data_IF_096153128421
#
_entry.id   IF_096153128421
#
_cell.length_a   1.000
_cell.length_b   1.000
_cell.length_c   1.000
_cell.angle_alpha   90.00
_cell.angle_beta   90.00
_cell.angle_gamma   90.00
#
_symmetry.space_group_name_H-M   'P 1'
#
loop_
_entity.id
_entity.type
_entity.pdbx_description
1 polymer ?
#
# COMPACT_ATOMS: atom_id res chain seq x y z
N UNK A 1 -16.51 -36.20 -7.96
CA UNK A 1 -16.43 -35.25 -8.59
C UNK A 1 -14.57 -34.65 -8.34
N UNK A 2 -14.55 -34.81 -9.81
CA UNK A 2 -13.15 -34.36 -9.94
C UNK A 2 -13.12 -33.78 -11.32
N UNK A 3 -12.76 -32.63 -11.31
CA UNK A 3 -11.76 -31.52 -12.35
C UNK A 3 -11.51 -30.17 -11.91
N UNK A 4 -10.35 -29.73 -11.40
CA UNK A 4 -10.06 -28.79 -11.40
C UNK A 4 -8.60 -28.35 -11.21
N UNK A 5 -7.61 -29.18 -10.69
CA UNK A 5 -6.33 -29.32 -9.94
C UNK A 5 -5.26 -29.14 -11.03
N UNK A 6 -4.82 -29.45 -11.80
CA UNK A 6 -4.03 -29.45 -13.41
C UNK A 6 -3.64 -28.09 -13.90
N UNK A 7 -4.78 -26.90 -13.78
CA UNK A 7 -4.55 -25.81 -14.47
C UNK A 7 -3.60 -24.81 -13.20
N UNK A 8 -3.54 -25.26 -11.84
CA UNK A 8 -3.49 -24.48 -11.15
C UNK A 8 -2.10 -24.19 -10.67
N UNK A 9 -1.47 -26.22 -10.47
CA UNK A 9 0.24 -26.07 -10.80
C UNK A 9 0.54 -25.99 -11.56
N UNK A 10 0.22 -25.95 -13.14
CA UNK A 10 0.93 -25.28 -14.50
C UNK A 10 1.43 -23.77 -14.44
N UNK A 11 0.07 -23.06 -14.04
CA UNK A 11 0.26 -21.62 -13.22
C UNK A 11 1.27 -21.40 -12.46
N UNK A 12 1.59 -22.32 -11.61
CA UNK A 12 2.66 -21.89 -10.41
C UNK A 12 4.02 -22.27 -10.84
N UNK A 13 3.89 -23.01 -11.84
CA UNK A 13 5.35 -24.05 -12.11
C UNK A 13 5.87 -22.82 -13.20
N UNK A 14 5.01 -21.93 -13.84
CA UNK A 14 5.09 -21.01 -14.59
C UNK A 14 5.84 -19.67 -14.35
N UNK A 15 5.58 -19.35 -13.25
CA UNK A 15 5.77 -17.85 -12.80
C UNK A 15 7.33 -18.29 -12.04
N UNK A 16 7.60 -19.52 -11.48
CA UNK A 16 9.14 -19.86 -10.45
C UNK A 16 10.38 -19.88 -11.65
N UNK A 17 10.08 -19.77 -12.48
CA UNK A 17 10.77 -20.18 -14.06
C UNK A 17 10.98 -18.32 -14.87
N UNK A 18 10.40 -16.82 -14.58
CA UNK A 18 10.65 -15.92 -14.93
C UNK A 18 11.87 -14.99 -14.50
N UNK A 19 12.63 -14.90 -15.09
CA UNK A 19 14.08 -13.95 -14.62
C UNK A 19 13.64 -12.54 -13.78
N UNK A 20 13.92 -12.34 -12.79
CA UNK A 20 13.67 -10.97 -12.30
C UNK A 20 12.27 -10.70 -10.69
N UNK A 21 11.85 -12.19 -10.77
CA UNK A 21 11.08 -12.07 -9.08
C UNK A 21 12.12 -12.11 -7.87
N UNK A 22 11.92 -11.44 -6.76
CA UNK A 22 12.23 -11.93 -5.31
C UNK A 22 12.61 -13.01 -5.15
N UNK A 23 12.25 -14.36 -5.52
CA UNK A 23 12.83 -15.74 -5.03
C UNK A 23 13.86 -16.36 -6.39
N UNK A 24 13.96 -15.10 -7.43
CA UNK A 24 15.13 -15.50 -8.11
C UNK A 24 16.53 -15.43 -7.36
N UNK A 25 16.46 -14.34 -6.51
CA UNK A 25 17.41 -13.89 -5.49
C UNK A 25 17.89 -15.13 -4.48
N UNK A 26 16.62 -15.79 -4.09
CA UNK A 26 16.82 -16.74 -2.78
C UNK A 26 17.28 -18.09 -3.48
N UNK A 27 17.23 -18.26 -4.99
CA UNK A 27 17.78 -19.44 -5.57
C UNK A 27 19.20 -19.11 -5.45
N UNK A 28 19.91 -18.03 -6.33
CA UNK A 28 21.06 -17.65 -6.43
C UNK A 28 21.71 -17.19 -4.87
N UNK A 29 21.26 -16.88 -3.59
CA UNK A 29 21.60 -17.45 -2.41
C UNK A 29 22.36 -18.59 -1.99
N UNK A 30 21.02 -19.86 -2.34
CA UNK A 30 21.04 -21.33 -2.45
C UNK A 30 22.57 -21.83 -3.26
N UNK A 31 22.81 -21.26 -4.35
CA UNK A 31 23.66 -21.40 -5.16
C UNK A 31 25.36 -20.90 -4.71
N UNK A 32 25.56 -20.30 -4.23
CA UNK A 32 26.47 -19.11 -3.55
C UNK A 32 26.81 -20.32 -2.52
N UNK A 33 26.35 -20.81 -1.89
CA UNK A 33 26.78 -21.63 -0.63
C UNK A 33 27.53 -23.09 -1.37
N UNK A 34 26.86 -23.21 -2.67
CA UNK A 34 27.77 -24.28 -2.96
C UNK A 34 28.78 -24.22 -4.08
N UNK A 35 29.17 -23.02 -3.87
CA UNK A 35 30.52 -22.51 -4.89
C UNK A 35 31.35 -21.49 -3.55
N UNK A 36 30.95 -21.04 -2.63
CA UNK A 36 32.37 -20.57 -2.54
C UNK A 36 32.53 -18.77 -2.09
N UNK A 37 31.52 -18.23 -3.04
CA UNK A 37 32.10 -16.75 -3.29
C UNK A 37 30.91 -15.99 -2.31
N UNK A 38 31.39 -15.54 -1.26
CA UNK A 38 30.94 -14.44 -0.28
C UNK A 38 30.71 -13.14 -0.67
N UNK A 39 29.48 -12.72 -1.21
CA UNK A 39 29.37 -11.45 -1.35
C UNK A 39 29.18 -10.55 -0.07
N UNK A 40 30.12 -9.25 -0.09
CA UNK A 40 30.12 -8.08 0.93
C UNK A 40 28.32 -7.95 1.69
N UNK A 41 27.31 -8.05 0.82
CA UNK A 41 26.35 -7.47 0.68
C UNK A 41 25.18 -8.45 1.63
N UNK A 42 25.73 -9.90 1.73
CA UNK A 42 25.24 -10.82 2.38
C UNK A 42 26.02 -10.87 3.97
N UNK A 43 26.75 -10.65 4.10
CA UNK A 43 27.14 -9.74 5.68
C UNK A 43 26.39 -8.81 6.70
N UNK A 44 26.05 -7.60 5.63
CA UNK A 44 25.49 -6.67 6.18
C UNK A 44 23.86 -7.02 6.37
N UNK A 45 22.98 -7.65 6.03
CA UNK A 45 22.17 -8.37 5.85
C UNK A 45 22.11 -9.67 7.71
N UNK A 46 23.25 -10.42 7.76
CA UNK A 46 23.57 -11.14 8.74
C UNK A 46 23.50 -9.98 10.12
N UNK A 47 24.43 -9.32 10.27
CA UNK A 47 24.29 -8.27 11.50
C UNK A 47 22.78 -7.72 11.71
N UNK A 48 22.04 -7.32 10.58
CA UNK A 48 20.68 -6.83 10.83
C UNK A 48 19.65 -7.77 11.49
N UNK A 49 19.56 -8.87 11.18
CA UNK A 49 18.91 -10.00 11.85
C UNK A 49 19.38 -10.40 13.15
N UNK A 50 20.32 -10.46 13.34
CA UNK A 50 21.13 -10.83 14.32
C UNK A 50 20.84 -9.77 15.65
N UNK A 51 20.20 -8.58 15.76
CA UNK A 51 19.83 -7.50 16.00
C UNK A 51 18.26 -7.32 16.65
N UNK A 52 17.40 -7.65 15.56
CA UNK A 52 16.17 -8.05 15.95
C UNK A 52 15.87 -9.11 16.44
N UNK A 53 16.40 -10.55 16.46
CA UNK A 53 16.19 -11.50 17.06
C UNK A 53 16.23 -11.65 18.90
N UNK A 54 16.61 -10.35 19.59
CA UNK A 54 16.70 -9.92 20.73
C UNK A 54 15.54 -9.95 21.78
N UNK A 55 14.20 -10.18 21.39
CA UNK A 55 13.24 -9.91 22.26
C UNK A 55 12.16 -10.95 21.46
N UNK A 56 12.21 -11.95 22.74
CA UNK A 56 10.78 -12.44 23.12
C UNK A 56 10.56 -13.90 22.05
N UNK A 57 10.61 -14.84 22.75
CA UNK A 57 10.78 -16.63 22.62
C UNK A 57 9.12 -17.14 21.85
N UNK A 58 8.57 -16.98 21.15
CA UNK A 58 7.54 -17.69 20.32
C UNK A 58 7.82 -18.03 18.60
N UNK A 59 8.82 -18.21 18.09
CA UNK A 59 9.04 -17.96 17.22
C UNK A 59 9.07 -19.59 16.60
N UNK A 60 9.64 -20.38 17.40
CA UNK A 60 10.22 -21.66 16.73
C UNK A 60 9.23 -22.82 16.39
N UNK A 61 8.06 -22.66 16.03
CA UNK A 61 7.03 -23.48 15.93
C UNK A 61 6.96 -23.35 13.86
N UNK A 62 7.03 -21.94 13.96
CA UNK A 62 6.05 -21.63 12.23
C UNK A 62 7.68 -21.99 11.48
N UNK A 63 8.72 -22.13 11.95
CA UNK A 63 10.55 -22.46 11.15
C UNK A 63 10.22 -23.80 11.13
N UNK A 64 9.89 -24.81 12.06
CA UNK A 64 9.90 -25.97 11.92
C UNK A 64 8.78 -26.71 10.63
N UNK A 65 7.61 -25.74 10.43
CA UNK A 65 6.37 -25.94 9.30
C UNK A 65 7.06 -25.63 7.74
N UNK A 66 7.90 -24.55 7.98
CA UNK A 66 8.19 -23.82 6.54
C UNK A 66 9.45 -24.44 6.29
N UNK A 67 10.43 -25.26 6.93
CA UNK A 67 11.19 -26.01 6.59
C UNK A 67 10.72 -27.80 5.97
N UNK A 68 9.76 -28.12 6.94
CA UNK A 68 9.21 -29.16 6.34
C UNK A 68 8.06 -29.08 4.99
N UNK A 69 7.87 -27.75 4.52
CA UNK A 69 6.98 -27.33 3.47
C UNK A 69 8.25 -27.65 2.25
N UNK A 70 9.45 -27.08 2.39
CA UNK A 70 10.21 -26.86 1.60
C UNK A 70 11.01 -28.44 1.00
N UNK A 71 10.91 -29.15 2.25
CA UNK A 71 11.53 -30.71 1.94
C UNK A 71 10.49 -31.18 1.06
N UNK A 72 9.57 -31.16 1.26
CA UNK A 72 8.25 -31.99 0.72
C UNK A 72 8.14 -31.44 -0.80
N UNK A 73 8.43 -30.18 -1.18
CA UNK A 73 8.45 -28.71 -2.58
C UNK A 73 9.82 -29.96 -3.26
N UNK A 74 11.02 -29.95 -2.63
CA UNK A 74 12.27 -30.59 -3.51
C UNK A 74 11.81 -31.76 -4.02
N UNK A 75 11.33 -33.16 -2.66
CA UNK A 75 11.18 -34.32 -3.12
C UNK A 75 10.03 -34.22 -4.52
N UNK A 76 9.07 -33.67 -4.48
CA UNK A 76 7.82 -33.43 -5.94
C UNK A 76 8.54 -33.38 -6.42
N UNK A 77 9.43 -32.25 -6.65
CA UNK A 77 9.98 -31.78 -7.70
C UNK A 77 11.15 -32.60 -8.57
N UNK A 78 11.66 -33.53 -7.74
CA UNK A 78 12.82 -34.46 -8.15
C UNK A 78 12.23 -35.51 -8.69
N UNK A 79 10.85 -35.78 -8.44
CA UNK A 79 9.94 -37.19 -9.20
C UNK A 79 9.69 -36.83 -10.69
N UNK A 80 9.85 -35.25 -11.14
CA UNK A 80 8.58 -35.14 -11.97
C UNK A 80 9.90 -34.62 -13.32
N UNK A 81 10.81 -34.51 -12.86
CA UNK A 81 11.80 -33.32 -14.17
C UNK A 81 12.22 -34.22 -14.59
N UNK A 82 13.09 -35.64 -14.29
CA UNK A 82 13.72 -36.53 -14.81
C UNK A 82 13.33 -37.45 -16.18
N UNK A 83 12.05 -37.48 -16.03
CA UNK A 83 11.30 -38.31 -17.98
C UNK A 83 11.24 -36.95 -18.56
N UNK A 84 11.27 -35.69 -18.45
CA UNK A 84 11.14 -34.50 -19.35
C UNK A 84 11.94 -34.07 -19.51
N UNK A 85 13.55 -34.29 -19.53
CA UNK A 85 14.73 -34.02 -19.89
C UNK A 85 15.10 -34.90 -21.23
N UNK A 86 14.90 -36.57 -20.82
CA UNK A 86 14.82 -37.23 -21.86
C UNK A 86 14.12 -36.86 -23.14
N UNK A 87 12.88 -36.10 -22.94
CA UNK A 87 11.97 -36.31 -24.57
C UNK A 87 12.89 -34.88 -25.04
N UNK A 88 13.18 -33.70 -24.35
CA UNK A 88 14.14 -32.83 -25.07
C UNK A 88 14.90 -33.04 -25.64
N UNK A 89 15.98 -33.98 -25.46
CA UNK A 89 17.55 -34.56 -25.94
C UNK A 89 16.75 -35.46 -27.13
N UNK A 90 15.94 -35.85 -27.79
CA UNK A 90 15.23 -36.46 -28.56
C UNK A 90 14.54 -35.76 -30.01
N UNK A 91 13.97 -34.80 -29.75
CA UNK A 91 13.39 -33.52 -30.45
C UNK A 91 14.79 -32.88 -30.93
N UNK A 92 15.74 -32.34 -30.59
CA UNK A 92 16.85 -31.51 -31.44
C UNK A 92 17.68 -32.69 -32.04
N UNK A 93 17.44 -33.85 -31.77
CA UNK A 93 18.74 -34.71 -33.00
C UNK A 93 17.55 -34.86 -34.24
N UNK A 94 16.33 -34.52 -34.44
CA UNK A 94 15.86 -35.18 -35.62
C UNK A 94 15.69 -33.54 -36.73
N UNK A 95 15.86 -32.40 -35.74
CA UNK A 95 15.40 -31.52 -36.96
C UNK A 95 17.09 -30.76 -37.21
N UNK A 96 17.98 -31.49 -36.63
CA UNK A 96 19.76 -31.19 -37.45
C UNK A 96 19.87 -32.34 -38.54
N UNK A 97 19.24 -33.30 -39.04
CA UNK A 97 19.00 -34.41 -39.94
C UNK A 97 18.58 -34.08 -41.17
N UNK A 98 17.38 -33.09 -41.08
CA UNK A 98 17.05 -32.96 -42.07
C UNK A 98 17.36 -31.42 -42.67
N UNK A 99 18.15 -30.88 -42.19
CA UNK A 99 18.88 -29.79 -42.82
C UNK A 99 20.27 -30.14 -43.50
N UNK A 100 20.19 -31.59 -43.83
CA UNK A 100 21.90 -31.58 -44.22
C UNK A 100 22.11 -31.85 -45.75
N UNK A 101 20.75 -32.66 -46.41
CA UNK A 101 20.72 -33.16 -48.01
C UNK A 101 20.45 -31.97 -49.03
N UNK A 102 21.36 -31.31 -49.39
CA UNK A 102 21.47 -30.62 -50.45
C UNK A 102 21.35 -31.85 -51.84
N UNK A 103 20.36 -31.12 -52.46
CA UNK A 103 20.26 -31.19 -53.92
C UNK A 103 19.61 -30.11 -54.69
N UNK A 104 20.04 -29.32 -55.97
CA UNK A 104 19.61 -28.52 -56.55
C UNK A 104 18.50 -28.64 -57.61
N UNK A 105 17.53 -28.24 -57.94
CA UNK A 105 17.00 -28.53 -59.46
C UNK A 105 17.09 -27.18 -60.27
N UNK A 106 16.90 -27.53 -61.40
CA UNK A 106 17.04 -26.92 -63.24
C UNK A 106 16.11 -26.26 -63.47
N UNK A 107 15.84 -24.82 -63.98
CA UNK A 107 14.98 -24.11 -64.45
C UNK A 107 14.40 -24.75 -65.11
N UNK A 108 12.83 -24.32 -65.35
CA UNK A 108 11.53 -24.85 -65.98
C UNK A 108 10.90 -23.30 -66.28
N UNK A 109 10.16 -22.93 -67.15
CA UNK A 109 9.53 -21.46 -67.09
C UNK A 109 8.09 -21.68 -67.24
N UNK A 110 7.26 -21.02 -66.21
CA UNK A 110 5.72 -21.44 -66.40
C UNK A 110 5.78 -20.25 -65.94
N UNK A 111 4.03 -19.79 -67.06
CA UNK A 111 3.87 -18.40 -66.01
C UNK A 111 2.89 -17.83 -65.40
N UNK A 112 3.28 -16.52 -64.73
CA UNK A 112 2.58 -16.41 -63.01
C UNK A 112 0.75 -16.06 -63.31
N UNK A 113 0.54 -16.65 -62.15
CA UNK A 113 -1.14 -16.26 -61.93
C UNK A 113 -1.51 -14.57 -60.75
N UNK A 114 -2.31 -13.92 -61.34
CA UNK A 114 -2.52 -12.59 -60.47
C UNK A 114 -2.60 -12.84 -59.49
N UNK A 115 -2.14 -11.28 -58.78
CA UNK A 115 -1.94 -11.08 -57.03
C UNK A 115 -2.92 -11.37 -56.40
N UNK A 116 -3.26 -12.22 -54.93
CA UNK A 116 -4.41 -12.05 -54.41
C UNK A 116 -4.59 -10.36 -53.88
N UNK A 117 -5.87 -10.56 -53.27
CA UNK A 117 -6.20 -9.04 -52.91
C UNK A 117 -5.48 -8.67 -51.61
N UNK A 118 -5.35 -7.45 -50.44
CA UNK A 118 -4.58 -7.12 -49.82
C UNK A 118 -5.19 -7.94 -48.34
N UNK A 119 -4.66 -8.29 -47.63
CA UNK A 119 -5.18 -9.12 -46.11
C UNK A 119 -6.08 -7.72 -45.69
N UNK A 120 -7.65 -7.87 -44.80
CA UNK A 120 -7.67 -7.00 -44.33
C UNK A 120 -7.67 -6.60 -43.18
N UNK A 121 -7.27 -5.22 -42.83
CA UNK A 121 -6.75 -4.85 -40.94
C UNK A 121 -6.59 -5.47 -40.79
N UNK A 122 -5.97 -6.36 -39.91
CA UNK A 122 -6.09 -6.91 -38.25
C UNK A 122 -6.48 -6.35 -37.47
N UNK A 123 -7.77 -6.33 -36.40
CA UNK A 123 -8.52 -6.47 -35.38
C UNK A 123 -6.96 -5.64 -34.51
N UNK A 124 -6.97 -4.65 -33.78
CA UNK A 124 -5.87 -4.51 -32.56
C UNK A 124 -6.13 -5.44 -31.75
N UNK A 125 -4.61 -6.44 -31.47
CA UNK A 125 -4.38 -6.90 -30.54
C UNK A 125 -4.66 -6.45 -28.95
N UNK A 126 -6.07 -7.53 -28.36
CA UNK A 126 -6.89 -6.83 -27.54
C UNK A 126 -6.06 -6.71 -26.57
N UNK A 127 -6.02 -5.02 -26.17
CA UNK A 127 -5.22 -4.87 -25.08
C UNK A 127 -4.98 -5.45 -23.87
N UNK A 128 -3.09 -5.54 -23.54
CA UNK A 128 -2.67 -5.94 -22.99
C UNK A 128 -3.51 -6.08 -21.56
N UNK A 129 -4.00 -7.02 -20.56
CA UNK A 129 -4.35 -6.91 -19.36
C UNK A 129 -3.34 -6.05 -18.27
N UNK A 130 -3.29 -5.43 -17.58
CA UNK A 130 -2.50 -4.80 -16.39
C UNK A 130 -2.15 -5.69 -16.23
N UNK A 131 -0.97 -6.42 -15.59
CA UNK A 131 -0.75 -7.06 -14.32
C UNK A 131 -1.26 -6.28 -12.87
N UNK A 132 -1.97 -6.82 -11.99
CA UNK A 132 -2.79 -6.81 -11.17
C UNK A 132 -1.52 -6.58 -9.93
N UNK A 133 -1.54 -5.72 -9.38
CA UNK A 133 -0.65 -5.70 -8.36
C UNK A 133 -1.22 -6.67 -6.96
N UNK A 134 -0.13 -6.87 -6.13
CA UNK A 134 -0.49 -7.63 -5.11
C UNK A 134 -1.41 -7.21 -4.18
N UNK A 135 -1.50 -6.45 -3.42
CA UNK A 135 -2.22 -5.56 -2.89
C UNK A 135 -3.86 -5.44 -3.18
N UNK A 136 -4.18 -5.36 -4.84
CA UNK A 136 -4.80 -5.43 -5.80
C UNK A 136 -5.78 -6.86 -5.90
N UNK A 137 -5.02 -7.92 -6.20
CA UNK A 137 -5.05 -8.85 -5.70
C UNK A 137 -5.90 -9.43 -4.01
N UNK A 138 -5.46 -9.23 -3.28
CA UNK A 138 -5.51 -9.48 -1.77
C UNK A 138 -6.88 -8.89 -1.38
N UNK A 139 -7.00 -7.18 -2.24
CA UNK A 139 -8.04 -6.47 -1.84
C UNK A 139 -9.43 -6.97 -2.69
N UNK A 140 -9.19 -8.09 -4.01
CA UNK A 140 -10.17 -8.59 -4.78
C UNK A 140 -11.18 -9.30 -4.03
N UNK A 141 -10.59 -10.10 -3.38
CA UNK A 141 -11.42 -10.92 -2.15
C UNK A 141 -12.04 -11.05 -0.90
N UNK A 142 -12.01 -9.55 -0.74
CA UNK A 142 -12.28 -8.93 0.70
C UNK A 142 -13.49 -7.52 0.23
N UNK A 143 -14.15 -7.94 1.57
CA UNK A 143 -14.89 -6.29 1.32
C UNK A 143 -14.59 -5.44 2.52
N UNK A 144 -13.92 -4.21 2.48
CA UNK A 144 -13.94 -3.39 3.40
C UNK A 144 -15.42 -3.42 4.54
N UNK A 145 -14.48 -3.33 5.69
CA UNK A 145 -15.88 -2.90 6.85
C UNK A 145 -16.03 -1.51 7.25
N UNK A 146 -17.64 -1.60 6.99
CA UNK A 146 -18.40 -0.21 7.70
C UNK A 146 -18.61 0.18 8.97
N UNK A 147 -18.41 1.29 9.69
CA UNK A 147 -19.18 1.73 10.77
C UNK A 147 -18.05 2.97 11.45
N UNK A 148 -18.15 3.47 11.99
CA UNK A 148 -17.34 4.73 12.97
C UNK A 148 -16.48 3.31 13.77
N UNK A 149 -17.05 2.36 14.53
CA UNK A 149 -16.32 1.66 15.42
C UNK A 149 -15.58 0.35 15.01
N UNK A 150 -16.51 -0.03 14.05
CA UNK A 150 -16.72 -1.77 13.86
C UNK A 150 -15.03 -2.05 13.96
N UNK A 151 -14.36 -1.42 12.56
CA UNK A 151 -13.16 -2.17 12.55
C UNK A 151 -11.76 -1.80 13.73
N UNK A 152 -12.15 -0.67 13.90
CA UNK A 152 -11.11 -0.23 15.18
C UNK A 152 -11.45 -0.86 16.18
N UNK A 153 -12.65 -1.57 16.74
CA UNK A 153 -12.74 -2.51 17.96
C UNK A 153 -11.44 -3.73 17.22
N UNK A 154 -12.19 -4.37 16.02
CA UNK A 154 -11.12 -5.45 15.77
C UNK A 154 -9.57 -5.38 15.81
N UNK A 155 -9.37 -4.07 15.98
CA UNK A 155 -7.62 -3.90 15.65
C UNK A 155 -7.41 -3.93 17.10
N UNK A 156 -8.14 -3.49 17.86
CA UNK A 156 -7.69 -3.29 19.05
C UNK A 156 -7.93 -4.65 19.94
N UNK A 157 -8.98 -5.40 19.62
CA UNK A 157 -9.11 -6.63 20.38
C UNK A 157 -7.68 -7.42 20.42
N UNK A 158 -6.88 -7.41 19.02
CA UNK A 158 -5.44 -8.03 18.99
C UNK A 158 -4.28 -7.28 19.99
N UNK A 159 -4.80 -6.42 20.63
CA UNK A 159 -3.64 -6.00 21.59
C UNK A 159 -3.88 -6.21 23.12
N UNK A 160 -2.71 -6.80 23.55
CA UNK A 160 -3.16 -7.63 24.92
C UNK A 160 -2.85 -6.46 26.21
N UNK A 161 -1.74 -5.87 25.93
CA UNK A 161 -1.42 -5.24 27.02
C UNK A 161 -1.75 -3.58 27.66
N UNK A 162 -2.98 -3.42 27.18
CA UNK A 162 -3.30 -2.12 27.17
C UNK A 162 -4.35 -1.68 28.84
N UNK A 163 -3.77 -2.01 29.90
CA UNK A 163 -4.50 -1.38 30.61
C UNK A 163 -4.21 -0.62 31.85
N UNK A 164 -2.65 -0.10 31.32
CA UNK A 164 -2.29 0.57 32.66
C UNK A 164 -3.14 2.15 32.43
N UNK A 165 -3.66 2.76 30.88
CA UNK A 165 -4.20 3.30 30.51
C UNK A 165 -5.80 3.43 30.58
N UNK A 166 -6.84 4.81 30.73
CA UNK A 166 -7.93 4.73 30.27
C UNK A 166 -7.87 5.28 28.88
N UNK A 167 -8.46 4.49 27.84
CA UNK A 167 -8.41 4.83 26.69
C UNK A 167 -9.76 5.25 26.48
N UNK A 168 -9.87 6.42 25.18
CA UNK A 168 -11.09 7.06 24.37
C UNK A 168 -10.86 6.83 23.11
N UNK A 169 -11.64 6.67 22.32
CA UNK A 169 -12.05 6.56 20.56
C UNK A 169 -12.89 7.39 20.08
N UNK A 170 -12.29 8.40 19.35
CA UNK A 170 -12.88 8.93 18.64
C UNK A 170 -12.66 8.25 17.14
N UNK A 171 -13.67 8.18 16.29
CA UNK A 171 -13.30 8.14 14.85
C UNK A 171 -14.67 8.56 13.95
N UNK A 172 -14.59 8.67 12.40
CA UNK A 172 -15.73 8.99 11.84
C UNK A 172 -15.26 8.06 10.23
N UNK A 173 -16.46 6.88 10.22
CA UNK A 173 -16.01 6.49 8.99
C UNK A 173 -15.68 7.27 7.69
N UNK A 174 -14.44 6.89 7.31
CA UNK A 174 -14.34 6.73 5.78
C UNK A 174 -14.22 5.59 5.23
N UNK A 175 -15.16 5.47 3.61
CA UNK A 175 -14.63 4.70 2.69
C UNK A 175 -13.36 3.81 2.21
N UNK A 176 -13.24 3.10 2.21
CA UNK A 176 -11.70 2.03 1.38
C UNK A 176 -11.91 2.44 -0.03
N UNK A 177 -11.13 2.39 -0.68
CA UNK A 177 -10.48 2.30 -2.14
C UNK A 177 -9.63 1.75 -2.43
N UNK A 178 -9.28 1.21 -3.09
CA UNK A 178 -8.17 0.18 -3.48
C UNK A 178 -7.51 1.31 -4.92
N UNK A 179 -6.61 2.33 -4.89
CA UNK A 179 -5.83 2.67 -5.97
C UNK A 179 -5.37 1.78 -6.95
N UNK A 180 -5.89 2.88 -7.98
CA UNK A 180 -5.61 2.30 -9.40
C UNK A 180 -3.82 2.84 -9.89
N UNK A 181 -2.76 2.55 -10.01
CA UNK A 181 -1.65 3.15 -10.40
C UNK A 181 -1.54 4.47 -9.16
N UNK A 182 -1.05 5.19 -9.53
CA UNK A 182 -0.10 6.27 -8.24
C UNK A 182 -0.98 7.32 -7.80
N UNK A 183 -1.99 7.00 -7.34
CA UNK A 183 -3.48 7.92 -7.10
C UNK A 183 -3.62 7.85 -5.70
N UNK A 184 -2.56 7.83 -4.83
CA UNK A 184 -2.64 7.53 -3.25
C UNK A 184 -3.20 8.70 -2.45
N UNK A 185 -2.72 9.96 -3.09
CA UNK A 185 -3.44 10.91 -2.17
C UNK A 185 -4.74 11.73 -2.89
N UNK A 186 -5.19 11.52 -4.04
CA UNK A 186 -6.12 11.40 -4.18
C UNK A 186 -6.96 10.55 -3.73
N UNK A 187 -6.87 9.18 -3.88
CA UNK A 187 -7.56 8.23 -3.18
C UNK A 187 -8.16 8.94 -1.35
N UNK A 188 -7.08 9.46 -0.76
CA UNK A 188 -7.14 9.67 0.36
C UNK A 188 -7.69 10.70 0.59
N UNK A 189 -7.63 11.41 -0.43
CA UNK A 189 -8.61 12.74 -0.60
C UNK A 189 -10.35 12.10 -0.81
N UNK A 190 -10.23 11.64 -1.68
CA UNK A 190 -11.73 10.89 -1.93
C UNK A 190 -12.61 9.78 -0.74
N UNK A 191 -11.70 9.66 0.06
CA UNK A 191 -11.85 9.16 1.19
C UNK A 191 -12.26 10.31 2.16
N UNK A 192 -11.54 11.10 2.31
CA UNK A 192 -12.07 11.97 3.69
C UNK A 192 -13.04 13.10 2.79
N UNK A 193 -13.35 13.43 1.65
CA UNK A 193 -15.04 13.75 1.31
C UNK A 193 -15.85 13.31 1.50
N UNK A 194 -16.02 11.55 1.98
CA UNK A 194 -17.38 11.51 2.38
C UNK A 194 -17.66 11.88 3.88
N UNK A 195 -16.74 12.37 4.66
CA UNK A 195 -17.15 12.92 5.80
C UNK A 195 -17.71 14.41 5.30
N UNK A 196 -18.11 14.78 4.00
CA UNK A 196 -18.50 16.19 4.24
C UNK A 196 -20.01 16.11 4.17
N UNK A 197 -20.53 17.13 5.47
CA UNK A 197 -22.04 17.32 5.35
C UNK A 197 -22.68 18.64 4.91
N UNK A 198 -23.79 18.81 3.99
CA UNK A 198 -24.41 17.04 3.51
C UNK A 198 -23.33 16.40 2.76
N UNK A 199 -23.65 15.02 2.47
CA UNK A 199 -23.09 14.05 2.14
C UNK A 199 -22.71 14.60 0.85
N UNK A 200 -21.38 14.60 0.01
CA UNK A 200 -20.95 14.52 -0.98
C UNK A 200 -20.53 13.51 -1.68
N UNK A 201 -21.03 12.68 -2.87
CA UNK A 201 -20.85 11.93 -3.94
C UNK A 201 -20.01 12.44 -4.69
N UNK A 202 -18.46 12.00 -4.95
CA UNK A 202 -17.41 12.02 -6.09
C UNK A 202 -16.94 11.52 -6.72
N UNK A 203 -16.73 11.40 -7.66
CA UNK A 203 -16.05 10.26 -9.02
C UNK A 203 -14.84 10.29 -8.99
N UNK A 204 -14.20 8.76 -8.61
CA UNK A 204 -12.34 8.81 -8.66
C UNK A 204 -11.98 9.77 -9.93
N UNK A 205 -12.69 9.18 -10.91
CA UNK A 205 -12.19 10.04 -12.63
C UNK A 205 -12.07 11.48 -12.30
N UNK A 206 -13.40 11.83 -11.69
CA UNK A 206 -13.60 13.61 -11.55
C UNK A 206 -12.36 14.31 -10.94
N UNK A 207 -11.73 13.65 -9.64
CA UNK A 207 -10.84 13.76 -8.37
C UNK A 207 -9.70 13.56 -9.59
N UNK A 208 -8.97 12.72 -10.79
CA UNK A 208 -8.04 12.88 -11.27
C UNK A 208 -8.25 13.61 -12.59
N UNK A 209 -9.10 13.80 -13.12
CA UNK A 209 -9.42 14.64 -13.98
C UNK A 209 -9.15 16.19 -13.71
N UNK A 210 -9.70 16.60 -12.57
CA UNK A 210 -9.57 17.82 -12.01
C UNK A 210 -7.95 18.37 -11.59
N UNK A 211 -7.18 17.10 -11.09
CA UNK A 211 -6.08 17.05 -10.45
C UNK A 211 -5.11 17.43 -11.77
N UNK A 212 -5.50 16.89 -12.81
CA UNK A 212 -4.73 16.96 -14.20
C UNK A 212 -4.77 18.41 -14.69
N UNK A 213 -5.83 18.88 -14.93
CA UNK A 213 -6.55 20.32 -15.52
C UNK A 213 -5.78 21.16 -14.80
N UNK A 214 -5.88 21.34 -13.26
CA UNK A 214 -5.43 21.96 -12.65
C UNK A 214 -3.79 22.00 -12.67
N UNK A 215 -3.38 21.39 -13.62
CA UNK A 215 -1.54 20.74 -13.50
C UNK A 215 -0.96 20.62 -12.31
N UNK A 216 -1.89 19.78 -10.76
CA UNK A 216 -1.13 19.52 -9.82
C UNK A 216 -0.89 18.21 -10.04
N UNK A 217 -1.27 17.46 -10.49
CA UNK A 217 -0.80 15.86 -11.22
C UNK A 217 -0.46 16.00 -12.49
N UNK A 218 0.44 14.93 -13.44
CA UNK A 218 0.25 14.11 -14.22
C UNK A 218 -0.83 13.59 -14.97
N UNK A 219 -0.31 12.12 -13.82
CA UNK A 219 -1.22 11.03 -13.62
C UNK A 219 -1.75 10.48 -12.86
N UNK A 220 -1.43 10.99 -11.03
CA UNK A 220 -2.34 11.06 -10.40
C UNK A 220 -1.49 11.24 -8.71
N UNK A 221 0.19 11.02 -8.75
CA UNK A 221 0.94 11.44 -7.92
C UNK A 221 0.39 12.95 -7.33
N UNK A 222 0.92 13.12 -6.29
CA UNK A 222 0.22 14.43 -5.14
C UNK A 222 1.70 14.23 -4.75
N UNK A 223 2.37 15.54 -5.13
CA UNK A 223 4.01 16.18 -4.37
C UNK A 223 3.69 17.11 -3.50
N UNK A 224 2.60 17.81 -3.87
CA UNK A 224 2.32 19.33 -3.18
C UNK A 224 1.02 19.52 -2.10
N UNK A 225 1.28 19.60 -0.77
CA UNK A 225 0.03 19.57 0.36
C UNK A 225 -0.32 21.23 -0.06
N UNK A 226 0.03 21.69 -0.19
CA UNK A 226 -0.77 23.22 -0.61
C UNK A 226 -1.82 22.73 -2.20
N UNK A 227 -1.48 22.07 -3.05
CA UNK A 227 -2.16 22.05 -4.27
C UNK A 227 -3.22 20.47 -3.53
N UNK A 228 -3.24 19.95 -2.52
CA UNK A 228 -3.81 19.07 -2.11
C UNK A 228 -5.41 19.87 -1.27
N UNK A 229 -4.83 20.91 -0.96
CA UNK A 229 -5.86 21.41 -0.02
C UNK A 229 -6.54 22.51 -0.95
N UNK A 230 -5.91 23.19 -2.07
CA UNK A 230 -6.95 23.75 -3.25
C UNK A 230 -7.75 22.74 -3.77
N UNK A 231 -6.98 21.25 -4.21
CA UNK A 231 -8.25 20.76 -4.67
C UNK A 231 -9.25 19.95 -3.86
N UNK A 232 -9.09 19.96 -2.39
CA UNK A 232 -10.02 19.60 -1.60
C UNK A 232 -11.12 20.65 -1.21
N UNK A 233 -10.43 22.04 -1.32
CA UNK A 233 -11.59 23.16 -1.47
C UNK A 233 -12.86 22.88 -2.74
N UNK A 234 -11.58 22.48 -3.88
CA UNK A 234 -12.54 22.92 -5.56
C UNK A 234 -13.55 21.49 -5.21
N UNK A 235 -12.95 20.60 -4.80
CA UNK A 235 -13.65 19.08 -4.84
C UNK A 235 -14.89 19.01 -3.53
N UNK A 236 -14.31 18.69 -2.29
CA UNK A 236 -15.33 18.76 -1.31
C UNK A 236 -16.07 19.75 -0.85
N UNK A 237 -15.69 21.38 -1.83
CA UNK A 237 -16.78 22.24 -1.02
C UNK A 237 -16.53 22.67 0.28
N UNK A 238 -15.33 22.55 1.15
CA UNK A 238 -14.89 22.57 1.97
C UNK A 238 -13.66 23.53 2.32
N UNK A 239 -13.57 23.96 3.62
CA UNK A 239 -12.43 24.75 4.02
C UNK A 239 -11.50 23.79 4.52
N UNK A 240 -10.42 23.99 3.98
CA UNK A 240 -9.15 23.09 3.83
C UNK A 240 -7.81 24.18 4.10
N UNK A 241 -6.92 23.73 5.79
CA UNK A 241 -6.05 24.05 6.38
C UNK A 241 -5.06 23.81 5.84
N UNK A 242 -3.94 24.12 5.41
CA UNK A 242 -2.99 23.78 5.00
C UNK A 242 -1.72 24.24 6.76
N UNK A 243 -1.56 23.09 7.06
CA UNK A 243 -0.93 22.76 8.48
C UNK A 243 0.65 22.74 7.90
N UNK A 244 1.64 23.66 8.12
CA UNK A 244 3.45 23.32 8.17
C UNK A 244 3.72 23.64 9.71
N UNK A 245 4.62 22.76 9.94
CA UNK A 245 5.71 22.22 10.63
C UNK A 245 5.55 21.45 11.45
N UNK A 246 5.21 20.23 10.93
CA UNK A 246 5.16 18.89 11.09
C UNK A 246 3.71 18.78 12.18
N UNK A 247 3.45 17.77 12.21
CA UNK A 247 2.21 16.68 13.06
C UNK A 247 2.44 17.10 14.70
N UNK A 248 3.63 17.24 15.10
CA UNK A 248 3.83 17.71 16.81
C UNK A 248 4.26 19.01 17.12
N UNK A 249 4.99 19.24 18.05
CA UNK A 249 5.24 20.79 18.74
C UNK A 249 3.94 21.62 18.50
N UNK A 250 3.96 22.85 17.80
CA UNK A 250 2.85 23.50 17.95
C UNK A 250 1.45 23.12 17.58
N UNK A 251 1.58 22.36 16.37
CA UNK A 251 0.46 21.52 15.49
C UNK A 251 0.12 19.96 16.36
N UNK A 252 0.32 19.81 17.34
CA UNK A 252 0.13 18.53 17.99
C UNK A 252 -1.52 18.68 18.51
N UNK A 253 -1.77 19.71 19.44
CA UNK A 253 -3.15 19.70 20.11
C UNK A 253 -4.18 19.97 18.93
N UNK A 254 -3.81 20.86 17.77
CA UNK A 254 -4.47 21.12 17.22
C UNK A 254 -4.94 19.99 15.91
N UNK A 255 -3.61 19.04 15.64
CA UNK A 255 -4.77 17.97 14.78
C UNK A 255 -5.84 16.81 15.54
N UNK A 256 -4.92 16.31 17.56
CA UNK A 256 -5.84 16.09 17.72
C UNK A 256 -7.09 16.60 18.05
N UNK A 257 -7.34 17.42 17.98
CA UNK A 257 -8.58 18.50 18.74
C UNK A 257 -9.41 18.37 17.15
N UNK A 258 -8.81 18.39 15.91
CA UNK A 258 -9.39 18.24 14.61
C UNK A 258 -9.92 17.13 14.63
N UNK A 259 -9.24 15.69 14.65
CA UNK A 259 -9.74 14.20 14.10
C UNK A 259 -11.18 13.86 15.78
N UNK A 260 -10.29 14.94 16.92
CA UNK A 260 -11.51 14.73 18.31
C UNK A 260 -12.62 15.12 17.42
N UNK A 261 -12.97 15.96 16.66
CA UNK A 261 -14.20 16.57 16.07
C UNK A 261 -14.98 15.82 15.33
N UNK A 262 -14.38 14.84 14.98
CA UNK A 262 -14.44 13.82 13.72
C UNK A 262 -13.97 14.72 12.61
N UNK A 263 -13.44 15.58 12.22
CA UNK A 263 -12.68 16.12 10.87
C UNK A 263 -11.87 15.28 10.57
N UNK A 264 -11.26 14.93 8.90
CA UNK A 264 -10.55 14.46 8.80
C UNK A 264 -9.01 15.57 8.06
N UNK A 265 -8.18 14.43 8.25
CA UNK A 265 -6.82 15.16 8.16
C UNK A 265 -5.83 14.06 7.04
N UNK A 266 -5.50 14.79 6.05
CA UNK A 266 -4.74 14.25 4.96
C UNK A 266 -3.21 14.51 5.45
N UNK A 267 -2.67 13.34 5.49
CA UNK A 267 -0.95 13.01 5.83
C UNK A 267 -0.39 12.26 4.58
N UNK A 268 0.75 13.27 3.89
CA UNK A 268 1.81 12.77 3.50
C UNK A 268 2.85 11.99 4.59
N UNK A 269 3.05 10.95 4.26
CA UNK A 269 3.60 10.24 5.10
C UNK A 269 5.08 9.23 4.06
N UNK A 270 6.03 8.52 4.87
CA UNK A 270 6.87 7.18 4.21
C UNK A 270 6.50 5.95 4.36
N UNK A 271 5.67 5.08 3.48
CA UNK A 271 4.75 4.12 3.61
C UNK A 271 6.09 2.70 3.58
N UNK A 272 5.99 2.01 4.65
CA UNK A 272 7.09 0.26 4.61
C UNK A 272 5.94 -0.17 3.60
N UNK A 273 5.95 -2.19 3.81
CA UNK A 273 5.57 -2.82 3.27
C UNK A 273 4.30 -3.50 3.63
N UNK A 274 4.18 -3.05 5.08
CA UNK A 274 2.58 -3.49 5.97
C UNK A 274 2.14 -2.37 6.01
N UNK A 275 2.40 -0.76 5.10
CA UNK A 275 1.88 0.20 4.60
C UNK A 275 1.74 0.95 6.41
N UNK A 276 2.72 1.00 7.37
CA UNK A 276 2.85 1.67 8.51
C UNK A 276 4.36 2.95 7.97
N UNK A 277 3.99 3.83 8.92
CA UNK A 277 4.79 5.09 9.07
C UNK A 277 6.43 4.72 8.97
N UNK A 278 7.24 4.70 7.91
CA UNK A 278 8.63 4.46 8.12
C UNK A 278 9.29 5.82 8.51
N UNK A 279 10.87 5.69 7.95
CA UNK A 279 11.94 7.24 7.59
C UNK A 279 12.77 6.53 6.65
N UNK A 280 12.14 6.55 5.84
CA UNK A 280 13.60 6.38 4.23
C UNK A 280 13.46 7.45 3.30
N UNK A 281 13.73 8.34 3.97
CA UNK A 281 13.42 10.08 3.37
C UNK A 281 12.43 10.63 2.43
N UNK A 282 11.14 9.73 1.80
CA UNK A 282 10.54 10.20 1.09
C UNK A 282 10.47 8.76 0.36
N UNK A 283 11.45 8.01 -0.13
CA UNK A 283 10.96 7.56 -1.22
C UNK A 283 10.04 6.34 -1.44
N UNK A 284 9.20 6.18 -0.02
CA UNK A 284 7.95 5.80 -0.56
C UNK A 284 6.74 6.62 0.25
N UNK A 285 6.92 7.75 -0.10
CA UNK A 285 6.35 8.82 0.07
C UNK A 285 5.00 8.52 0.00
N UNK A 286 4.04 8.52 0.49
CA UNK A 286 2.52 8.06 0.29
C UNK A 286 1.54 8.91 0.75
N UNK A 287 0.12 8.49 0.72
CA UNK A 287 -0.75 9.72 1.37
C UNK A 287 -1.52 8.83 2.00
N UNK A 288 -2.75 9.43 3.36
CA UNK A 288 -3.09 8.65 4.19
C UNK A 288 -4.33 9.80 4.54
N UNK A 289 -5.09 9.07 4.47
CA UNK A 289 -6.89 9.80 5.86
C UNK A 289 -6.53 9.65 6.91
N UNK A 290 -6.39 10.39 8.04
CA UNK A 290 -6.76 10.00 9.08
C UNK A 290 -8.25 10.78 10.02
N UNK A 291 -9.07 9.66 10.29
CA UNK A 291 -10.45 9.82 10.65
C UNK A 291 -10.53 9.60 11.93
N UNK A 292 -9.93 9.32 12.75
CA UNK A 292 -9.95 8.89 14.32
C UNK A 292 -9.24 9.23 15.17
N UNK A 293 -8.78 9.21 16.52
CA UNK A 293 -7.91 9.03 17.31
C UNK A 293 -8.24 8.78 18.38
N UNK A 294 -7.50 7.54 19.03
CA UNK A 294 -7.38 6.97 20.04
C UNK A 294 -6.44 7.69 21.40
N UNK A 295 -6.46 7.59 22.75
CA UNK A 295 -6.12 8.99 23.44
C UNK A 295 -5.96 7.68 24.52
N UNK A 296 -4.74 7.68 25.14
CA UNK A 296 -4.47 7.10 26.64
C UNK A 296 -3.93 8.07 26.89
N UNK A 297 -4.88 8.28 28.85
CA UNK A 297 -5.13 9.39 29.13
C UNK A 297 -4.81 8.42 30.27
N UNK A 298 -4.22 9.20 31.69
CA UNK A 298 -4.31 8.54 33.29
C UNK A 298 -5.41 8.78 33.95
N UNK A 299 -5.60 7.00 34.31
CA UNK A 299 -6.92 7.03 35.00
C UNK A 299 -7.99 7.93 35.99
N UNK A 300 -8.75 8.31 35.86
CA UNK A 300 -9.44 9.36 36.28
C UNK A 300 -9.93 10.81 36.01
N UNK A 301 -8.89 10.53 34.49
CA UNK A 301 -8.76 11.81 34.18
C UNK A 301 -10.29 12.40 33.36
N UNK A 302 -10.89 11.51 32.87
CA UNK A 302 -12.06 11.66 32.44
C UNK A 302 -13.62 11.10 32.93
N UNK A 303 -14.63 12.05 33.29
CA UNK A 303 -16.15 11.84 33.29
C UNK A 303 -16.75 10.85 32.54
N UNK A 304 -17.31 10.01 33.46
CA UNK A 304 -17.42 8.09 33.24
C UNK A 304 -18.80 8.98 32.31
N UNK A 305 -19.48 10.15 32.33
CA UNK A 305 -20.87 10.46 31.86
C UNK A 305 -20.97 10.58 30.43
N UNK A 306 -19.98 10.34 29.80
CA UNK A 306 -20.40 10.77 28.48
C UNK A 306 -19.63 9.47 27.29
N UNK A 307 -18.68 8.91 28.64
CA UNK A 307 -18.17 7.89 27.38
C UNK A 307 -18.49 5.97 27.66
N UNK A 308 -19.07 5.60 26.96
CA UNK A 308 -20.10 4.29 27.20
C UNK A 308 -18.47 3.62 27.01
N UNK A 309 -17.96 1.95 28.15
CA UNK A 309 -17.01 0.88 27.88
C UNK A 309 -18.30 0.15 26.65
N UNK A 310 -17.23 -0.14 25.62
CA UNK A 310 -18.02 -1.40 24.93
C UNK A 310 -17.70 -2.45 25.55
N UNK A 311 -19.11 -3.13 24.93
CA UNK A 311 -19.31 -4.45 25.52
C UNK A 311 -18.03 -5.77 25.27
N UNK A 312 -17.58 -5.67 24.07
CA UNK A 312 -16.35 -6.40 23.87
C UNK A 312 -15.06 -6.25 24.16
N UNK A 313 -14.54 -5.18 24.49
CA UNK A 313 -14.10 -3.87 25.10
C UNK A 313 -14.12 -3.16 26.36
N UNK A 314 -14.18 -3.72 27.27
CA UNK A 314 -14.50 -2.71 28.67
C UNK A 314 -13.59 -2.05 28.76
N UNK A 315 -12.65 -2.21 28.97
CA UNK A 315 -11.63 -1.17 28.80
C UNK A 315 -11.65 0.50 27.90
N UNK A 316 -11.71 0.01 26.60
CA UNK A 316 -12.19 1.36 25.68
C UNK A 316 -13.49 2.30 26.26
N UNK A 317 -13.28 3.26 25.90
CA UNK A 317 -14.39 4.37 26.34
C UNK A 317 -14.09 5.20 24.77
N UNK A 318 -16.09 4.74 24.40
CA UNK A 318 -16.25 5.80 22.94
C UNK A 318 -17.11 6.45 23.30
N UNK A 319 -16.72 8.09 22.54
CA UNK A 319 -16.94 9.14 22.62
C UNK A 319 -18.26 9.46 22.00
N UNK A 320 -19.91 9.63 22.51
CA UNK A 320 -21.00 9.21 21.60
C UNK A 320 -21.03 10.75 21.40
N UNK A 321 -21.18 11.16 20.33
CA UNK A 321 -21.34 12.75 19.58
C UNK A 321 -20.43 13.58 20.04
N UNK A 322 -20.04 14.31 18.98
CA UNK A 322 -19.53 15.33 18.34
C UNK A 322 -19.35 16.61 19.29
N UNK A 323 -20.05 16.88 20.12
CA UNK A 323 -20.05 17.51 21.47
C UNK A 323 -19.00 17.71 22.93
N UNK A 324 -18.61 16.50 22.75
CA UNK A 324 -17.80 16.46 24.20
C UNK A 324 -16.38 17.09 24.15
N UNK A 325 -15.73 18.16 24.43
CA UNK A 325 -14.65 19.04 24.77
C UNK A 325 -13.61 17.80 24.43
N UNK A 326 -12.55 18.07 23.62
CA UNK A 326 -11.39 17.31 23.82
C UNK A 326 -10.91 17.19 24.88
N UNK A 327 -10.44 16.19 25.87
CA UNK A 327 -9.92 16.03 27.07
C UNK A 327 -8.54 16.27 27.21
N UNK A 328 -8.04 16.78 25.89
CA UNK A 328 -6.54 17.01 25.62
C UNK A 328 -6.32 18.79 26.40
N UNK A 329 -5.95 18.98 27.13
CA UNK A 329 -4.98 19.75 27.67
C UNK A 329 -3.33 19.07 27.64
N UNK A 330 -2.57 20.48 27.10
CA UNK A 330 -1.22 20.47 26.22
C UNK A 330 -0.29 18.82 27.14
N UNK A 331 -0.45 18.77 28.58
CA UNK A 331 -0.13 17.34 29.70
C UNK A 331 -1.04 16.29 30.16
N UNK A 332 -2.44 16.18 29.36
CA UNK A 332 -3.32 15.16 29.79
C UNK A 332 -3.01 13.61 29.32
N UNK A 333 -2.41 13.48 27.83
CA UNK A 333 -2.65 12.74 27.16
C UNK A 333 -1.06 11.70 27.27
N UNK A 334 -1.09 10.52 28.07
CA UNK A 334 0.37 9.84 27.94
C UNK A 334 0.46 8.97 26.29
N UNK A 335 -0.31 8.99 25.37
CA UNK A 335 -0.44 8.43 24.61
C UNK A 335 -1.33 8.42 23.40
N UNK A 336 -1.08 8.79 22.35
CA UNK A 336 -1.82 9.05 21.26
C UNK A 336 -1.90 8.49 20.15
N UNK A 337 -2.63 7.75 19.38
CA UNK A 337 -2.89 7.09 17.92
C UNK A 337 -3.94 7.41 17.14
N UNK A 338 -4.08 7.57 15.69
CA UNK A 338 -4.33 8.26 15.10
C UNK A 338 -5.19 7.00 13.96
N UNK A 339 -6.77 7.00 13.49
CA UNK A 339 -6.88 5.67 13.13
C UNK A 339 -6.48 6.24 11.65
N UNK A 340 -5.67 5.40 11.09
CA UNK A 340 -5.50 6.12 9.06
C UNK A 340 -5.77 4.69 8.51
N UNK A 341 -6.39 5.50 6.76
CA UNK A 341 -6.64 4.38 5.66
C UNK A 341 -5.87 5.18 4.65
N UNK A 342 -6.00 4.17 3.17
CA UNK A 342 -4.36 4.50 2.63
C UNK A 342 -4.94 3.92 1.21
N UNK A 343 -4.68 4.04 -0.08
CA UNK A 343 -5.22 3.46 -1.02
C UNK A 343 -4.55 2.08 -1.23
N UNK A 344 -3.58 1.47 -0.79
CA UNK A 344 -3.41 0.17 -0.69
C UNK A 344 -3.88 -1.07 -0.06
N UNK A 345 -5.06 -0.77 1.34
CA UNK A 345 -5.66 -1.48 1.93
C UNK A 345 -7.31 -0.85 2.23
N UNK A 346 -7.72 -2.23 2.09
CA UNK A 346 -9.02 -1.55 2.91
C UNK A 346 -9.19 -1.65 4.32
N UNK A 347 -8.27 -1.53 4.77
CA UNK A 347 -8.55 -1.73 6.31
C UNK A 347 -7.37 -0.66 7.18
N UNK A 348 -8.28 -0.47 7.92
CA UNK A 348 -7.86 0.89 8.66
C UNK A 348 -6.19 0.21 9.89
N UNK A 349 -5.51 1.88 9.63
CA UNK A 349 -4.34 1.33 10.61
C UNK A 349 -4.24 1.96 12.36
N UNK A 350 -3.62 1.94 12.81
CA UNK A 350 -3.79 2.19 13.99
C UNK A 350 -1.92 2.30 14.27
N UNK A 351 -1.76 4.08 14.30
CA UNK A 351 -0.13 4.51 13.96
C UNK A 351 -0.24 5.09 15.36
N UNK A 352 1.02 5.14 15.78
CA UNK A 352 1.21 6.26 17.14
C UNK A 352 1.45 7.64 16.49
N UNK A 353 1.32 8.57 16.76
CA UNK A 353 1.54 10.70 16.44
C UNK A 353 2.68 10.15 16.19
N UNK A 354 3.38 10.02 16.75
CA UNK A 354 4.88 10.37 17.04
C UNK A 354 5.49 9.61 16.07
N UNK A 355 5.08 8.36 15.39
CA UNK A 355 5.79 7.72 14.23
C UNK A 355 5.29 8.39 13.00
N UNK A 356 3.91 8.55 12.69
CA UNK A 356 3.84 9.22 11.76
C UNK A 356 4.67 10.83 11.90
N UNK A 357 4.14 11.68 12.68
CA UNK A 357 5.07 12.76 12.28
C UNK A 357 6.47 12.66 12.39
N UNK A 358 7.14 11.92 12.38
CA UNK A 358 8.28 11.79 12.42
C UNK A 358 8.84 11.07 11.09
N UNK A 359 7.67 10.42 10.48
CA UNK A 359 7.60 9.78 9.07
C UNK A 359 7.09 10.88 7.96
N UNK A 360 6.24 11.89 8.48
CA UNK A 360 6.03 13.16 7.67
C UNK A 360 6.97 13.90 7.95
N UNK A 361 7.59 14.63 8.89
CA UNK A 361 8.80 15.35 8.61
C UNK A 361 10.26 15.35 8.12
N UNK A 362 10.01 14.15 7.35
CA UNK A 362 11.36 13.36 6.83
C UNK A 362 11.46 13.46 5.21
N UNK A 363 10.22 13.48 4.67
CA UNK A 363 9.54 13.68 3.50
C UNK A 363 10.76 14.51 2.39
N UNK A 364 12.24 14.17 2.20
CA UNK A 364 12.90 14.96 1.70
C UNK A 364 12.87 14.93 -0.09
N UNK A 365 12.97 13.92 -0.32
CA UNK A 365 13.34 13.52 -2.06
C UNK A 365 12.33 12.55 -2.21
N UNK A 366 12.20 12.56 -4.06
CA UNK A 366 11.69 11.49 -4.47
C UNK A 366 13.21 10.26 -4.75
N UNK A 367 12.23 9.17 -4.73
CA UNK A 367 13.07 8.07 -5.02
C UNK A 367 13.95 8.12 -6.01
N UNK A 368 14.77 7.57 -6.22
CA UNK A 368 15.60 7.58 -7.39
C UNK A 368 15.39 6.43 -8.51
N UNK A 369 15.14 5.86 -8.22
CA UNK A 369 14.60 5.00 -9.08
C UNK A 369 13.06 5.45 -10.06
N UNK A 370 12.34 6.41 -9.04
CA UNK A 370 11.02 7.09 -9.86
C UNK A 370 11.84 8.62 -10.38
N UNK A 371 12.66 9.33 -9.88
CA UNK A 371 13.11 10.26 -10.57
C UNK A 371 13.80 10.03 -12.27
N UNK A 372 14.42 9.16 -12.10
CA UNK A 372 14.96 8.46 -13.71
C UNK A 372 14.46 7.38 -14.32
N UNK A 373 12.74 7.47 -14.05
CA UNK A 373 12.01 6.50 -14.73
C UNK A 373 11.20 6.92 -16.26
N UNK A 374 11.77 8.03 -16.61
CA UNK A 374 11.58 8.98 -17.85
C UNK A 374 9.94 9.61 -17.73
N UNK A 375 8.80 8.88 -16.62
CA UNK A 375 8.19 9.58 -16.63
C UNK A 375 8.14 10.96 -15.97
N UNK A 376 6.92 12.06 -16.25
CA UNK A 376 6.20 13.15 -16.24
C UNK A 376 5.95 13.38 -14.53
N UNK A 377 6.88 14.16 -13.55
CA UNK A 377 6.27 14.34 -12.31
C UNK A 377 5.60 16.02 -11.80
N UNK A 378 4.64 16.21 -11.33
CA UNK A 378 4.40 17.93 -11.03
C UNK A 378 5.19 17.68 -9.50
N UNK A 379 6.34 18.46 -9.51
CA UNK A 379 6.95 18.54 -7.81
C UNK A 379 7.27 19.94 -7.72
N UNK A 380 6.86 20.42 -7.04
CA UNK A 380 7.48 22.17 -6.43
C UNK A 380 8.90 22.03 -6.78
N UNK A 381 8.99 23.55 -7.18
CA UNK A 381 10.12 24.25 -7.40
C UNK A 381 11.05 23.91 -6.32
N UNK A 382 10.89 24.03 -5.30
CA UNK A 382 11.58 24.13 -4.43
C UNK A 382 12.10 22.20 -4.13
N UNK A 383 11.19 21.22 -4.96
CA UNK A 383 11.30 20.02 -4.53
C UNK A 383 10.81 19.17 -3.48
N UNK A 384 10.33 17.71 -3.78
CA UNK A 384 9.65 17.06 -2.37
C UNK A 384 9.68 17.36 -1.39
N UNK A 385 11.03 17.87 -0.33
CA UNK A 385 10.61 18.72 0.46
C UNK A 385 9.75 19.35 1.19
N UNK A 386 10.12 20.62 0.40
CA UNK A 386 9.12 21.72 0.40
C UNK A 386 7.45 21.73 0.07
N UNK A 387 6.89 20.62 -0.76
CA UNK A 387 5.55 19.89 -1.30
C UNK A 387 5.23 19.07 0.46
N UNK A 388 5.82 18.15 1.27
CA UNK A 388 5.21 17.10 1.66
C UNK A 388 6.03 17.26 2.94
N UNK A 389 7.37 17.77 3.28
CA UNK A 389 7.72 17.32 4.60
C UNK A 389 7.48 18.34 5.81
N UNK A 390 6.53 17.90 6.83
CA UNK A 390 6.23 18.80 7.50
C UNK A 390 4.82 19.21 7.48
N UNK A 391 4.50 18.88 6.32
CA UNK A 391 3.12 19.23 5.89
C UNK A 391 2.00 18.73 5.94
N UNK A 392 0.57 18.94 6.41
CA UNK A 392 -0.27 18.25 6.64
C UNK A 392 -1.62 19.49 5.98
N UNK A 393 -3.08 18.81 5.57
CA UNK A 393 -3.97 19.11 5.14
C UNK A 393 -5.11 18.91 6.21
N UNK A 394 -5.48 19.63 7.18
CA UNK A 394 -6.60 19.50 7.66
C UNK A 394 -8.00 20.07 6.97
N UNK A 395 -9.00 19.07 6.71
CA UNK A 395 -10.49 19.49 6.12
C UNK A 395 -11.63 19.71 6.80
N UNK A 396 -12.05 21.02 6.80
CA UNK A 396 -13.47 21.10 7.81
C UNK A 396 -14.82 20.83 6.82
N UNK A 397 -14.88 19.47 7.07
CA UNK A 397 -15.98 18.98 6.60
C UNK A 397 -17.45 19.13 6.71
N UNK A 398 -17.74 19.98 8.29
CA UNK A 398 -19.16 20.32 8.83
C UNK A 398 -18.98 21.53 8.57
N UNK A 399 -20.00 22.33 7.83
CA UNK A 399 -20.52 23.36 8.23
C UNK A 399 -20.43 24.06 9.61
N UNK A 400 -19.63 24.68 10.52
CA UNK A 400 -19.77 25.92 11.41
C UNK A 400 -21.27 26.46 10.55
N UNK A 401 -22.55 26.39 11.54
CA UNK A 401 -23.57 27.03 11.67
C UNK A 401 -22.61 28.49 12.52
N UNK A 402 -22.80 29.59 12.24
CA UNK A 402 -22.16 30.75 11.87
C UNK A 402 -22.19 31.41 13.51
#
# INVERSE_FOLDING_TARGET
MAAGTPAIMAAAAAFLLTPGSGLGFFFSFLRSRSTGWINKDAIRYRHQLAWSVNQNVAHIDMIHVLENFAVQLVAVMHQNVSPLLHLSKKKKKKEEFLLNMGMKPAEELKMSPPPPPPPAPCPPPPAAKKKKKLYQTIASSRCPVEGDHTEAFLLLRQRESWRDLQWLLVNKYVPSLIQDGPQCGLVALWMAAHLRQPQLSVAMETVVQTAVRRGYTAQGEMFSACNMALLAEELCVCKAELLSGGLSGRNWAAVIKHLWSGQPVLIPYDEDFNHEPCQRQGYRAHWAVASGVLLGLNRGSVNNEHAQPDPSLPWLHVAKGGHLPCPITSTSATEVYILAKQGKSLRYQLWSLDSVAQSNGQLRMMDPLRANDGSQYVVPEEGVEAGLAGQAVLLYTQLQEP
#
